data_IF_452073738975
#
_entry.id   IF_452073738975
#
_cell.length_a   1.000
_cell.length_b   1.000
_cell.length_c   1.000
_cell.angle_alpha   90.00
_cell.angle_beta   90.00
_cell.angle_gamma   90.00
#
_symmetry.space_group_name_H-M   'P 1'
#
loop_
_entity.id
_entity.type
_entity.pdbx_description
1 polymer ?
#
# COMPACT_ATOMS: atom_id res chain seq x y z
N UNK A 1 -74.26 23.58 -20.79
CA UNK A 1 -73.12 22.81 -21.16
C UNK A 1 -72.67 22.25 -19.99
N UNK A 2 -71.94 20.91 -19.98
CA UNK A 2 -71.49 20.40 -18.80
C UNK A 2 -70.23 20.01 -18.56
N UNK A 3 -70.35 20.46 -17.22
CA UNK A 3 -68.68 20.82 -17.11
C UNK A 3 -67.62 19.86 -16.24
N UNK A 4 -68.44 19.27 -15.88
CA UNK A 4 -68.01 17.55 -14.69
C UNK A 4 -66.87 16.73 -15.38
N UNK A 5 -67.00 16.39 -16.62
CA UNK A 5 -66.03 15.70 -17.37
C UNK A 5 -64.68 16.43 -18.34
N UNK A 6 -64.10 17.20 -18.09
CA UNK A 6 -63.01 18.08 -18.89
C UNK A 6 -62.13 17.49 -18.59
N UNK A 7 -61.09 16.65 -18.77
CA UNK A 7 -59.48 16.11 -18.54
C UNK A 7 -58.83 17.58 -19.03
N UNK A 8 -59.00 18.22 -18.02
CA UNK A 8 -57.70 19.50 -18.27
C UNK A 8 -57.44 20.21 -16.91
N UNK A 9 -56.33 20.72 -16.02
CA UNK A 9 -56.02 21.16 -15.33
C UNK A 9 -56.80 22.46 -14.80
N UNK A 10 -57.15 22.58 -13.45
CA UNK A 10 -57.80 23.63 -13.08
C UNK A 10 -57.25 24.92 -13.86
N UNK A 11 -58.02 26.02 -13.68
CA UNK A 11 -57.58 27.36 -13.44
C UNK A 11 -56.52 27.94 -12.56
N UNK A 12 -55.35 28.49 -12.74
CA UNK A 12 -54.31 28.35 -12.05
C UNK A 12 -53.51 26.90 -11.28
N UNK A 13 -53.83 26.00 -11.70
CA UNK A 13 -53.43 24.70 -11.49
C UNK A 13 -52.21 24.79 -13.00
N UNK A 14 -50.63 24.57 -12.76
CA UNK A 14 -50.12 24.45 -13.88
C UNK A 14 -50.55 23.24 -14.32
N UNK A 15 -50.40 22.84 -15.76
CA UNK A 15 -51.13 21.79 -16.39
C UNK A 15 -50.26 20.69 -16.23
N UNK A 16 -51.29 19.22 -16.60
CA UNK A 16 -50.47 18.12 -16.21
C UNK A 16 -49.33 17.49 -16.53
N UNK A 17 -48.02 17.46 -16.19
CA UNK A 17 -46.43 17.71 -17.11
C UNK A 17 -46.65 16.27 -17.92
N UNK A 18 -46.33 16.81 -19.14
CA UNK A 18 -46.19 16.12 -20.28
C UNK A 18 -45.05 14.95 -20.22
N UNK A 19 -45.53 13.58 -20.69
CA UNK A 19 -45.10 12.02 -20.56
C UNK A 19 -43.50 12.48 -21.10
N UNK A 20 -43.30 13.65 -21.65
CA UNK A 20 -41.50 13.78 -21.70
C UNK A 20 -40.74 14.46 -20.82
N UNK A 21 -41.68 15.64 -19.93
CA UNK A 21 -41.47 15.99 -18.80
C UNK A 21 -41.05 15.01 -17.35
N UNK A 22 -41.96 14.43 -17.95
CA UNK A 22 -42.08 13.47 -16.46
C UNK A 22 -40.99 12.24 -16.05
N UNK A 23 -40.54 11.54 -17.43
CA UNK A 23 -39.43 11.04 -17.75
C UNK A 23 -37.90 12.08 -17.51
N UNK A 24 -37.70 13.21 -17.61
CA UNK A 24 -36.53 13.65 -17.36
C UNK A 24 -36.13 14.00 -16.24
N UNK A 25 -37.24 14.53 -15.53
CA UNK A 25 -37.79 14.46 -13.55
C UNK A 25 -37.00 13.02 -13.17
N UNK A 26 -37.25 11.87 -13.64
CA UNK A 26 -37.22 10.90 -13.29
C UNK A 26 -35.91 10.32 -13.30
N UNK A 27 -35.56 10.66 -15.00
CA UNK A 27 -33.89 10.33 -14.89
C UNK A 27 -32.73 11.15 -14.34
N UNK A 28 -33.41 12.55 -14.07
CA UNK A 28 -32.48 13.58 -13.23
C UNK A 28 -32.69 13.00 -11.68
N UNK A 29 -33.66 12.22 -11.24
CA UNK A 29 -33.86 11.95 -10.06
C UNK A 29 -33.13 10.32 -9.64
N UNK A 30 -32.82 10.17 -10.41
CA UNK A 30 -32.52 8.22 -10.13
C UNK A 30 -31.00 9.00 -10.55
N UNK A 31 -30.30 9.72 -10.91
CA UNK A 31 -28.86 10.47 -11.13
C UNK A 31 -29.04 11.02 -10.16
N UNK A 32 -29.40 12.07 -9.20
CA UNK A 32 -29.08 12.15 -7.57
C UNK A 32 -28.95 11.66 -6.63
N UNK A 33 -29.76 10.05 -7.04
CA UNK A 33 -29.59 8.95 -5.95
C UNK A 33 -28.19 8.18 -6.07
N UNK A 34 -28.28 8.09 -7.25
CA UNK A 34 -26.81 7.50 -7.77
C UNK A 34 -25.47 8.05 -7.00
N UNK A 35 -25.75 9.30 -7.46
CA UNK A 35 -24.22 10.17 -6.55
C UNK A 35 -24.58 10.44 -5.45
N UNK A 36 -25.67 10.25 -4.68
CA UNK A 36 -25.33 10.12 -3.18
C UNK A 36 -25.02 8.24 -2.35
N UNK A 37 -24.61 7.91 -3.65
CA UNK A 37 -24.24 6.46 -3.61
C UNK A 37 -23.01 6.20 -4.00
N UNK A 38 -22.29 6.79 -5.09
CA UNK A 38 -20.96 6.85 -5.41
C UNK A 38 -20.31 8.28 -5.80
N UNK A 39 -19.02 8.39 -4.92
CA UNK A 39 -18.33 9.83 -4.92
C UNK A 39 -17.45 9.48 -5.99
N UNK A 40 -17.52 10.07 -6.75
CA UNK A 40 -17.02 10.13 -8.16
C UNK A 40 -15.27 10.37 -8.26
N UNK A 41 -15.30 11.77 -7.11
CA UNK A 41 -14.07 12.17 -6.88
C UNK A 41 -13.14 10.71 -6.31
N UNK A 42 -13.70 9.71 -5.68
CA UNK A 42 -12.82 8.38 -5.27
C UNK A 42 -12.51 7.69 -6.42
N UNK A 43 -12.98 7.70 -7.69
CA UNK A 43 -12.53 6.95 -8.93
C UNK A 43 -11.10 7.18 -9.75
N UNK A 44 -10.23 6.42 -9.34
CA UNK A 44 -9.34 6.63 -9.87
C UNK A 44 -9.25 7.10 -11.58
N UNK A 45 -10.15 6.74 -12.10
CA UNK A 45 -9.94 6.97 -13.87
C UNK A 45 -10.92 8.21 -14.51
N UNK A 46 -11.75 8.75 -13.38
CA UNK A 46 -12.32 9.45 -13.18
C UNK A 46 -11.61 10.91 -13.77
N UNK A 47 -12.18 12.03 -14.33
CA UNK A 47 -11.71 13.11 -14.96
C UNK A 47 -12.61 13.97 -15.29
N UNK A 48 -12.69 14.97 -14.93
CA UNK A 48 -13.32 16.77 -15.49
C UNK A 48 -12.69 17.53 -15.94
N UNK A 49 -12.75 17.49 -17.42
CA UNK A 49 -12.11 18.48 -18.00
C UNK A 49 -12.35 19.92 -17.95
N UNK A 50 -11.51 21.19 -17.85
CA UNK A 50 -11.73 22.74 -17.89
C UNK A 50 -13.16 22.90 -18.73
N UNK A 51 -13.36 22.37 -19.60
CA UNK A 51 -14.58 22.25 -20.70
C UNK A 51 -16.09 21.80 -20.16
N UNK A 52 -15.81 21.08 -18.38
CA UNK A 52 -16.81 20.45 -17.70
C UNK A 52 -17.48 19.14 -18.73
N UNK A 53 -16.70 18.56 -19.61
CA UNK A 53 -16.77 17.16 -19.99
C UNK A 53 -15.83 16.48 -19.55
N UNK A 54 -17.02 15.47 -19.30
CA UNK A 54 -16.11 13.99 -18.50
C UNK A 54 -15.99 12.54 -19.14
N UNK A 55 -13.86 12.78 -18.29
CA UNK A 55 -13.53 11.83 -19.12
C UNK A 55 -12.83 10.27 -18.59
N UNK A 56 -13.14 9.20 -19.35
CA UNK A 56 -12.85 8.04 -18.49
C UNK A 56 -11.29 7.47 -19.09
N UNK A 57 -10.16 8.04 -17.71
CA UNK A 57 -8.78 7.63 -18.65
C UNK A 57 -8.62 6.25 -18.92
N UNK A 58 -9.18 4.81 -18.51
CA UNK A 58 -9.18 3.52 -18.43
C UNK A 58 -9.81 3.17 -20.06
N UNK A 59 -10.77 4.12 -20.42
CA UNK A 59 -11.57 3.59 -21.74
C UNK A 59 -11.10 4.69 -22.88
N UNK A 60 -10.68 6.44 -22.44
CA UNK A 60 -10.82 7.07 -23.34
C UNK A 60 -11.65 7.68 -24.24
N UNK A 61 -12.95 7.13 -23.06
CA UNK A 61 -13.87 8.16 -23.70
C UNK A 61 -14.83 9.53 -22.86
N UNK A 62 -15.76 10.46 -23.87
CA UNK A 62 -15.52 11.11 -23.45
C UNK A 62 -17.19 11.25 -23.14
N UNK A 63 -18.18 11.34 -21.93
CA UNK A 63 -19.21 11.79 -21.19
C UNK A 63 -19.37 12.81 -21.06
N UNK A 64 -20.61 13.53 -21.78
CA UNK A 64 -21.52 14.76 -21.78
C UNK A 64 -21.92 15.02 -20.25
N UNK A 65 -22.66 13.97 -19.44
CA UNK A 65 -23.17 13.84 -18.26
C UNK A 65 -22.44 12.93 -16.66
N UNK A 66 -22.52 13.11 -15.80
CA UNK A 66 -21.92 12.17 -14.61
C UNK A 66 -22.47 10.79 -14.88
N UNK A 67 -23.49 11.05 -15.32
CA UNK A 67 -24.56 9.98 -15.32
C UNK A 67 -24.25 9.04 -16.76
N UNK A 68 -23.62 9.77 -17.92
CA UNK A 68 -23.34 8.96 -18.78
C UNK A 68 -22.41 7.98 -18.32
N UNK A 69 -21.01 9.21 -18.10
CA UNK A 69 -19.68 8.46 -16.81
C UNK A 69 -20.39 7.02 -16.09
N UNK A 70 -21.19 7.45 -15.19
CA UNK A 70 -21.62 6.02 -13.89
C UNK A 70 -22.44 4.84 -14.87
N UNK A 71 -22.84 5.22 -15.59
CA UNK A 71 -23.48 4.03 -16.85
C UNK A 71 -22.56 3.01 -17.43
N UNK A 72 -21.42 4.17 -17.84
CA UNK A 72 -20.27 3.58 -18.87
C UNK A 72 -19.52 3.26 -17.86
N UNK A 73 -19.13 2.92 -16.71
CA UNK A 73 -18.19 2.34 -15.44
C UNK A 73 -18.58 1.09 -15.03
N UNK A 74 -19.63 0.74 -15.57
CA UNK A 74 -21.30 -0.35 -15.33
C UNK A 74 -20.99 -1.10 -16.65
N UNK A 75 -20.38 -0.55 -17.24
CA UNK A 75 -20.74 -1.15 -18.86
C UNK A 75 -19.63 -2.42 -18.88
N UNK A 76 -19.59 -3.49 -19.83
CA UNK A 76 -19.11 -4.33 -20.13
C UNK A 76 -18.15 -3.95 -20.56
N UNK A 77 -17.73 -2.96 -21.41
CA UNK A 77 -16.04 -2.24 -21.91
C UNK A 77 -14.81 -1.95 -20.66
N UNK A 78 -15.92 -1.14 -20.04
CA UNK A 78 -14.81 -0.60 -19.13
C UNK A 78 -14.61 -1.65 -18.31
N UNK A 79 -15.11 -2.30 -17.60
CA UNK A 79 -15.08 -3.63 -16.77
C UNK A 79 -13.69 -4.47 -17.29
N UNK A 80 -14.36 -4.57 -18.41
CA UNK A 80 -12.87 -5.32 -19.24
C UNK A 80 -11.87 -4.64 -19.41
N UNK A 81 -12.05 -3.56 -19.58
CA UNK A 81 -9.98 -2.64 -19.72
C UNK A 81 -9.68 -2.49 -17.96
N UNK A 82 -10.15 -2.84 -17.38
CA UNK A 82 -9.95 -3.05 -15.90
C UNK A 82 -9.09 -4.28 -15.55
N UNK A 83 -10.14 -5.15 -15.64
CA UNK A 83 -9.70 -6.80 -15.96
C UNK A 83 -8.07 -6.62 -16.30
N UNK A 84 -8.02 -6.03 -17.97
CA UNK A 84 -6.97 -6.03 -18.73
C UNK A 84 -5.66 -5.05 -17.99
N UNK A 85 -5.98 -4.56 -16.99
CA UNK A 85 -5.26 -3.49 -16.73
C UNK A 85 -4.13 -4.29 -15.40
N UNK A 86 -5.16 -4.93 -14.61
CA UNK A 86 -5.17 -5.43 -13.52
C UNK A 86 -4.27 -6.89 -13.84
N UNK A 87 -4.62 -7.36 -15.21
CA UNK A 87 -3.50 -8.83 -15.75
C UNK A 87 -2.66 -7.85 -16.22
N UNK A 88 -2.45 -7.00 -16.50
CA UNK A 88 -0.91 -6.38 -17.28
C UNK A 88 -0.49 -5.85 -16.22
N UNK A 89 -0.67 -5.74 -15.01
CA UNK A 89 -0.42 -5.05 -13.51
C UNK A 89 0.03 -6.19 -12.98
N UNK A 90 -0.64 -6.93 -13.21
CA UNK A 90 0.58 -8.71 -12.79
C UNK A 90 1.24 -9.21 -13.06
N UNK A 91 1.31 -8.78 -14.50
CA UNK A 91 2.49 -9.35 -15.42
C UNK A 91 3.86 -8.99 -15.16
N UNK A 92 3.16 -7.31 -15.30
CA UNK A 92 4.57 -6.32 -15.21
C UNK A 92 4.90 -5.72 -13.74
N UNK A 93 4.36 -6.45 -12.98
CA UNK A 93 5.07 -6.50 -11.39
C UNK A 93 6.37 -7.18 -11.52
N UNK A 94 6.99 -6.91 -12.80
CA UNK A 94 8.23 -7.20 -12.68
C UNK A 94 9.26 -6.55 -13.15
N UNK A 95 8.58 -5.21 -13.91
CA UNK A 95 9.27 -4.18 -14.32
C UNK A 95 9.01 -3.76 -15.64
N UNK A 96 8.20 -2.08 -16.07
CA UNK A 96 8.01 -1.47 -17.06
C UNK A 96 6.82 -0.55 -17.12
N UNK A 97 7.05 0.48 -16.28
CA UNK A 97 6.20 1.15 -16.17
C UNK A 97 6.94 2.72 -15.24
N UNK A 98 7.94 3.61 -15.56
CA UNK A 98 8.03 4.28 -14.42
C UNK A 98 8.01 5.74 -14.24
N UNK A 99 6.55 6.07 -14.96
CA UNK A 99 5.77 7.74 -14.99
C UNK A 99 4.76 8.14 -14.93
N UNK A 100 3.80 7.40 -14.64
CA UNK A 100 2.38 7.36 -14.48
C UNK A 100 2.13 7.12 -13.45
N UNK A 101 2.80 7.41 -11.90
CA UNK A 101 2.03 6.92 -10.82
C UNK A 101 3.26 7.46 -9.22
N UNK A 102 3.62 8.08 -9.43
CA UNK A 102 4.81 8.40 -8.28
C UNK A 102 4.07 9.41 -7.59
N UNK A 103 3.83 9.02 -6.34
CA UNK A 103 2.95 10.32 -5.26
C UNK A 103 4.55 10.91 -4.89
N UNK A 104 4.14 12.19 -4.95
CA UNK A 104 5.33 13.52 -4.79
C UNK A 104 5.78 13.66 -3.37
N UNK A 105 5.02 12.52 -2.44
CA UNK A 105 5.72 12.68 -0.69
C UNK A 105 6.51 11.67 -0.37
N UNK A 106 6.49 10.47 -1.74
CA UNK A 106 6.86 9.38 -1.09
C UNK A 106 7.73 8.60 -2.49
N UNK A 107 7.69 8.98 -3.58
CA UNK A 107 8.44 8.77 -4.68
C UNK A 107 8.70 7.29 -5.13
N UNK A 108 7.50 6.50 -4.86
CA UNK A 108 7.00 4.88 -4.64
C UNK A 108 5.73 5.47 -5.92
N UNK A 109 5.62 3.82 -7.15
CA UNK A 109 4.71 3.76 -7.81
C UNK A 109 3.24 3.87 -6.80
N UNK A 110 1.99 4.07 -7.30
CA UNK A 110 0.89 4.43 -6.70
C UNK A 110 0.35 2.74 -6.16
N UNK A 111 0.84 2.04 -6.84
CA UNK A 111 0.58 0.27 -6.87
C UNK A 111 1.34 -0.13 -5.46
N UNK A 112 2.13 0.26 -5.00
CA UNK A 112 2.92 -0.34 -3.97
C UNK A 112 2.57 0.44 -2.67
N UNK A 113 2.17 2.31 -3.22
CA UNK A 113 1.07 2.72 -1.84
C UNK A 113 -0.29 1.77 -2.01
N UNK A 114 -0.66 1.32 -2.73
CA UNK A 114 -1.93 0.60 -2.22
C UNK A 114 -1.80 -0.59 -1.77
N UNK A 115 -0.73 -0.99 -1.86
CA UNK A 115 -0.23 -2.15 -1.15
C UNK A 115 0.00 -1.61 0.24
N UNK A 116 0.26 -0.62 0.34
CA UNK A 116 0.90 -0.63 2.73
C UNK A 116 -0.41 0.98 2.96
N UNK A 117 -1.04 1.67 1.93
CA UNK A 117 -2.19 2.49 2.54
C UNK A 117 -3.54 1.96 1.82
N UNK A 118 -4.46 1.23 2.88
CA UNK A 118 -5.73 0.66 2.70
C UNK A 118 -6.13 1.81 1.33
N UNK A 119 -6.52 1.10 0.08
CA UNK A 119 -7.61 1.27 -0.56
C UNK A 119 -7.83 0.36 -1.11
N UNK A 120 -9.24 -0.54 -1.06
CA UNK A 120 -9.85 -1.84 -1.42
C UNK A 120 -9.29 -2.87 -2.55
N UNK A 121 -8.78 -3.74 -2.31
CA UNK A 121 -8.73 -4.91 -2.97
C UNK A 121 -8.37 -6.14 -2.82
N UNK A 122 -8.23 -6.78 -1.78
CA UNK A 122 -7.96 -7.68 -0.77
C UNK A 122 -8.27 -7.56 0.46
N UNK A 123 -9.46 -7.93 1.11
CA UNK A 123 -9.72 -7.61 2.64
C UNK A 123 -9.27 -9.34 3.51
N UNK A 124 -7.79 -8.79 3.67
CA UNK A 124 -7.19 -9.38 5.07
C UNK A 124 -7.62 -8.19 5.77
N UNK A 125 -8.54 -8.85 6.96
CA UNK A 125 -8.96 -8.32 7.69
C UNK A 125 -7.89 -7.54 8.76
N UNK A 126 -7.35 -6.00 8.16
CA UNK A 126 -6.50 -5.30 9.33
C UNK A 126 -6.69 -5.52 10.52
N UNK A 127 -6.57 -5.90 11.31
CA UNK A 127 -6.81 -5.94 12.80
C UNK A 127 -6.35 -4.37 13.17
N UNK A 128 -7.24 -4.06 13.57
CA UNK A 128 -7.00 -2.65 14.24
C UNK A 128 -6.83 -2.85 15.75
N UNK A 129 -5.65 -3.49 15.57
CA UNK A 129 -4.89 -3.42 17.57
C UNK A 129 -4.47 -2.13 17.98
N UNK A 130 -4.60 -2.49 18.98
CA UNK A 130 -4.37 -0.91 19.81
C UNK A 130 -2.43 -1.74 20.05
N UNK A 131 -1.80 -0.05 19.81
CA UNK A 131 -0.08 -0.83 19.53
C UNK A 131 0.33 -0.57 21.15
N UNK A 132 0.51 -1.40 21.71
CA UNK A 132 1.21 -1.33 23.18
C UNK A 132 2.49 -0.50 23.29
N UNK A 133 3.06 -0.09 22.36
CA UNK A 133 4.36 0.35 22.34
C UNK A 133 5.48 0.11 22.06
N UNK A 134 6.63 0.32 22.32
CA UNK A 134 8.00 0.15 21.71
C UNK A 134 8.50 -1.37 22.96
N UNK A 135 9.25 -2.36 22.70
CA UNK A 135 9.87 -3.78 23.45
C UNK A 135 11.06 -2.81 24.17
N UNK A 136 11.13 -3.69 25.15
CA UNK A 136 12.14 -3.80 25.84
C UNK A 136 13.46 -4.09 24.83
N UNK A 137 14.52 -3.98 24.89
CA UNK A 137 15.81 -4.54 24.20
C UNK A 137 16.88 -4.32 25.09
N UNK A 138 18.18 -5.07 24.61
CA UNK A 138 19.67 -5.59 25.38
C UNK A 138 20.33 -5.55 23.88
N UNK A 139 21.31 -5.15 23.83
CA UNK A 139 22.53 -5.09 22.35
C UNK A 139 23.74 -5.78 22.98
N UNK A 140 24.26 -6.80 22.95
CA UNK A 140 25.91 -7.01 23.14
C UNK A 140 26.35 -7.44 21.93
N UNK A 141 27.49 -6.83 21.83
CA UNK A 141 28.92 -7.19 21.24
C UNK A 141 29.39 -8.15 21.04
N UNK A 142 29.64 -9.34 20.41
CA UNK A 142 30.15 -10.67 20.80
C UNK A 142 31.31 -10.56 19.36
N UNK A 143 31.99 -11.42 20.16
CA UNK A 143 33.32 -11.83 18.98
C UNK A 143 33.60 -13.46 18.89
N UNK A 144 33.65 -13.91 17.86
CA UNK A 144 33.83 -15.32 17.68
C UNK A 144 35.09 -15.73 18.25
N UNK A 145 35.78 -16.69 19.12
CA UNK A 145 36.87 -16.43 19.49
C UNK A 145 37.72 -17.22 18.16
N UNK A 146 37.31 -18.13 17.41
CA UNK A 146 38.30 -19.10 16.48
C UNK A 146 38.39 -18.20 15.60
N UNK A 147 37.25 -17.29 14.74
CA UNK A 147 37.38 -16.46 13.21
C UNK A 147 37.61 -14.66 13.68
N UNK A 148 37.57 -14.66 15.24
CA UNK A 148 37.53 -13.29 15.45
C UNK A 148 36.45 -11.94 14.89
N UNK A 149 35.81 -12.91 14.22
CA UNK A 149 34.34 -12.12 13.55
C UNK A 149 33.93 -11.05 14.64
N UNK A 150 33.60 -9.87 14.85
CA UNK A 150 32.60 -9.10 15.67
C UNK A 150 31.16 -9.34 14.79
N UNK A 151 30.13 -9.10 15.41
CA UNK A 151 28.81 -9.49 15.73
C UNK A 151 28.15 -8.56 17.13
N UNK A 152 26.64 -8.63 16.60
CA UNK A 152 26.15 -7.62 17.73
C UNK A 152 24.95 -8.96 17.75
N UNK A 153 24.48 -9.37 18.72
CA UNK A 153 23.46 -10.23 19.63
C UNK A 153 22.41 -8.77 20.08
N UNK A 154 21.21 -9.10 19.73
CA UNK A 154 19.97 -8.64 20.10
C UNK A 154 19.07 -9.49 21.09
N UNK A 155 18.90 -8.56 21.61
CA UNK A 155 17.34 -9.60 22.53
C UNK A 155 16.76 -8.38 23.10
N UNK A 156 15.18 -8.85 22.20
CA UNK A 156 14.35 -7.89 22.60
C UNK A 156 13.10 -8.68 23.17
N UNK A 157 12.52 -7.91 24.45
CA UNK A 157 11.87 -8.65 25.48
C UNK A 157 10.13 -7.66 24.87
N UNK A 158 9.60 -9.19 24.97
CA UNK A 158 8.01 -8.63 24.83
C UNK A 158 6.77 -9.23 25.46
N UNK A 159 6.61 -8.43 26.68
CA UNK A 159 6.09 -8.83 27.66
C UNK A 159 4.71 -9.04 27.75
N UNK A 160 3.81 -8.35 26.91
CA UNK A 160 2.71 -8.16 26.44
C UNK A 160 2.76 -9.38 25.31
N UNK A 161 3.24 -9.77 24.82
CA UNK A 161 3.12 -11.01 23.68
C UNK A 161 2.20 -11.68 23.57
N UNK A 162 1.14 -11.48 22.31
CA UNK A 162 -0.03 -12.68 22.39
C UNK A 162 0.35 -14.00 21.78
N UNK A 163 -0.47 -14.59 22.01
CA UNK A 163 -0.01 -16.13 21.68
C UNK A 163 0.12 -16.38 20.39
N UNK A 164 -0.29 -15.83 19.49
CA UNK A 164 0.18 -16.08 17.77
C UNK A 164 0.94 -15.40 17.67
N UNK A 165 2.06 -14.23 17.93
CA UNK A 165 2.92 -12.85 18.14
C UNK A 165 4.43 -14.48 17.42
N UNK A 166 4.44 -13.64 16.23
CA UNK A 166 5.80 -13.74 15.41
C UNK A 166 6.43 -13.18 14.71
N UNK A 167 7.48 -12.13 15.86
CA UNK A 167 8.73 -11.53 15.55
C UNK A 167 9.30 -11.48 14.25
N UNK A 168 9.43 -10.67 13.32
CA UNK A 168 10.14 -10.54 11.77
C UNK A 168 11.36 -9.72 12.00
N UNK A 169 12.18 -9.77 11.41
CA UNK A 169 13.22 -8.96 11.45
C UNK A 169 13.93 -8.93 9.64
N UNK A 170 14.67 -7.37 9.28
CA UNK A 170 15.00 -6.97 8.20
C UNK A 170 16.34 -6.25 8.57
N UNK A 171 17.23 -5.98 7.48
CA UNK A 171 18.06 -5.30 7.70
C UNK A 171 17.74 -4.31 6.20
N UNK A 172 17.66 -2.86 6.49
CA UNK A 172 17.72 -2.10 5.54
C UNK A 172 18.51 -1.40 5.38
N UNK A 173 18.77 -0.31 4.38
CA UNK A 173 19.79 0.55 4.19
C UNK A 173 18.90 2.07 4.33
N UNK A 174 20.18 3.20 4.56
CA UNK A 174 19.63 4.44 5.37
C UNK A 174 18.74 5.19 4.54
N UNK A 175 18.88 4.65 2.93
CA UNK A 175 18.00 5.61 2.19
C UNK A 175 16.44 4.98 2.16
N UNK A 176 16.33 4.06 2.18
CA UNK A 176 15.08 3.23 2.34
C UNK A 176 13.58 3.81 3.68
N UNK A 177 14.41 4.16 4.92
CA UNK A 177 13.98 4.97 6.08
C UNK A 177 13.65 6.60 5.68
N UNK A 178 12.54 6.57 6.12
CA UNK A 178 11.90 8.40 6.04
C UNK A 178 11.79 8.62 7.21
N UNK A 179 12.23 8.47 8.42
CA UNK A 179 11.59 8.73 9.79
C UNK A 179 13.06 9.67 10.23
N UNK A 180 14.29 9.12 10.03
CA UNK A 180 15.75 10.16 10.03
C UNK A 180 16.11 10.44 9.00
N UNK A 181 16.90 11.38 8.71
CA UNK A 181 17.91 12.15 7.73
C UNK A 181 18.74 10.95 7.12
N UNK A 182 18.50 10.47 6.27
CA UNK A 182 19.46 9.28 4.80
C UNK A 182 21.04 9.49 5.66
N UNK A 183 21.95 8.94 6.22
CA UNK A 183 23.56 8.63 6.56
C UNK A 183 23.66 7.29 5.59
N UNK A 184 24.48 7.98 4.88
CA UNK A 184 25.48 6.66 4.21
C UNK A 184 26.38 5.52 4.87
N UNK A 185 26.82 5.87 6.19
CA UNK A 185 27.98 5.34 6.80
C UNK A 185 26.82 4.32 7.94
N UNK A 186 25.84 4.67 7.87
CA UNK A 186 24.70 3.37 8.90
C UNK A 186 23.39 2.44 7.37
N UNK A 187 23.68 1.07 8.06
CA UNK A 187 22.33 0.50 8.27
C UNK A 187 21.40 0.14 9.26
N UNK A 188 20.24 -0.29 8.81
CA UNK A 188 19.33 -0.28 9.82
C UNK A 188 18.52 -1.62 10.07
N UNK A 189 18.81 -1.93 11.46
CA UNK A 189 18.07 -3.25 11.72
C UNK A 189 16.60 -3.46 11.81
N UNK A 190 15.77 -3.59 11.34
CA UNK A 190 14.51 -3.43 11.73
C UNK A 190 13.92 -4.69 12.52
N UNK A 191 13.13 -4.99 13.46
CA UNK A 191 12.19 -6.05 14.09
C UNK A 191 10.67 -5.15 14.33
N UNK A 192 9.86 -6.01 13.70
CA UNK A 192 8.96 -5.87 13.71
C UNK A 192 7.56 -7.49 14.41
N UNK A 193 7.17 -6.70 15.32
CA UNK A 193 6.26 -7.80 15.84
C UNK A 193 4.72 -7.20 15.96
N UNK A 194 3.71 -7.41 15.52
CA UNK A 194 2.34 -6.98 15.97
C UNK A 194 1.89 -7.46 17.02
N UNK A 195 1.29 -6.67 18.05
CA UNK A 195 1.03 -5.55 18.22
C UNK A 195 1.90 -4.46 18.50
N UNK A 196 3.25 -4.47 18.63
CA UNK A 196 4.09 -3.25 19.36
C UNK A 196 4.43 -2.39 17.63
N UNK A 197 4.97 -1.76 18.26
CA UNK A 197 5.80 -1.06 17.35
C UNK A 197 7.12 -1.13 16.79
N UNK A 198 7.24 -1.09 15.63
CA UNK A 198 8.37 -1.29 14.97
C UNK A 198 9.54 -0.63 15.25
N UNK A 199 11.07 -1.51 15.49
CA UNK A 199 12.02 -0.59 15.42
C UNK A 199 12.79 -0.93 15.10
N UNK A 200 14.22 0.10 15.12
CA UNK A 200 15.08 0.16 14.00
C UNK A 200 15.83 0.48 14.71
N UNK A 201 16.82 -0.53 14.87
CA UNK A 201 18.95 -0.39 15.31
C UNK A 201 20.03 0.04 14.14
N UNK A 202 20.25 1.06 14.31
CA UNK A 202 21.32 1.50 13.79
C UNK A 202 22.62 0.89 13.58
N UNK A 203 22.84 0.52 12.67
CA UNK A 203 24.28 -0.85 12.61
C UNK A 203 25.49 -0.01 12.01
N UNK A 204 26.60 -0.10 11.91
CA UNK A 204 27.56 0.23 11.13
C UNK A 204 27.57 -0.43 9.42
N UNK A 205 27.31 0.37 8.12
CA UNK A 205 27.59 -0.22 6.91
C UNK A 205 28.35 -1.09 6.53
N UNK A 206 28.52 -2.54 7.31
CA UNK A 206 29.67 -3.21 6.90
C UNK A 206 29.17 -4.57 6.85
N UNK A 207 29.90 -5.34 5.25
CA UNK A 207 28.75 -6.69 5.02
C UNK A 207 28.48 -7.61 6.37
N UNK A 208 26.71 -8.10 6.36
CA UNK A 208 26.32 -8.90 7.25
C UNK A 208 26.56 -10.53 6.55
N UNK A 209 27.65 -11.06 7.44
CA UNK A 209 27.78 -12.33 6.68
C UNK A 209 26.31 -13.14 6.58
N UNK A 210 25.37 -13.49 5.30
CA UNK A 210 24.77 -14.09 4.98
C UNK A 210 24.82 -15.75 5.62
N UNK A 211 25.85 -16.33 5.49
CA UNK A 211 25.77 -17.46 5.80
C UNK A 211 25.14 -18.35 7.19
N UNK A 212 24.12 -19.19 6.74
CA UNK A 212 22.92 -19.88 7.99
C UNK A 212 23.64 -19.96 9.48
N UNK A 213 25.14 -20.74 9.18
CA UNK A 213 26.19 -20.58 10.58
C UNK A 213 26.22 -19.40 11.44
N UNK A 214 26.02 -17.90 10.66
CA UNK A 214 26.67 -16.64 11.17
C UNK A 214 25.55 -15.74 11.56
N UNK A 215 24.40 -16.42 10.85
CA UNK A 215 23.23 -15.29 11.65
C UNK A 215 22.22 -16.38 12.19
N UNK A 216 21.90 -15.71 13.32
CA UNK A 216 20.71 -16.80 14.06
C UNK A 216 20.01 -15.78 14.78
N UNK A 217 18.96 -16.56 14.53
CA UNK A 217 17.00 -15.88 15.01
C UNK A 217 16.69 -17.04 15.69
N UNK A 218 15.82 -16.43 17.04
CA UNK A 218 15.26 -17.38 17.41
C UNK A 218 13.98 -16.66 18.17
N UNK A 219 12.84 -17.38 18.48
CA UNK A 219 11.67 -16.51 19.06
C UNK A 219 11.47 -17.63 20.01
N UNK A 220 11.58 -17.07 21.52
CA UNK A 220 11.04 -17.85 22.81
C UNK A 220 9.86 -17.55 22.88
N UNK A 221 8.60 -18.39 23.01
CA UNK A 221 7.39 -17.53 23.07
C UNK A 221 6.84 -17.98 24.71
N UNK A 222 7.97 -18.41 25.53
CA UNK A 222 7.25 -18.77 26.82
C UNK A 222 8.12 -17.29 27.70
N UNK A 223 9.26 -17.28 27.12
CA UNK A 223 10.22 -16.25 27.84
C UNK A 223 9.59 -15.00 26.84
N UNK A 224 8.97 -15.03 25.77
CA UNK A 224 8.25 -13.85 25.13
C UNK A 224 9.63 -12.93 24.85
N UNK A 225 10.80 -13.51 24.52
CA UNK A 225 11.99 -13.01 23.72
C UNK A 225 12.25 -13.13 22.39
N UNK A 226 12.94 -12.37 21.95
CA UNK A 226 13.42 -12.27 20.72
C UNK A 226 14.98 -12.02 20.49
N UNK A 227 15.48 -13.14 20.16
CA UNK A 227 16.71 -13.25 20.01
C UNK A 227 17.23 -12.77 18.61
N UNK A 228 18.20 -12.34 18.16
CA UNK A 228 18.45 -11.94 16.81
C UNK A 228 20.32 -11.75 16.96
N UNK A 229 21.29 -12.50 16.46
CA UNK A 229 22.72 -12.68 16.14
C UNK A 229 22.98 -12.50 14.92
N UNK A 230 23.76 -11.21 14.72
CA UNK A 230 24.32 -11.03 13.21
C UNK A 230 25.61 -10.83 13.58
N UNK A 231 26.65 -11.82 12.49
CA UNK A 231 28.11 -11.40 12.31
C UNK A 231 28.54 -10.55 11.54
N UNK A 232 29.73 -9.80 11.39
CA UNK A 232 30.18 -8.76 10.52
C UNK A 232 31.21 -9.68 9.78
N UNK A 233 31.09 -9.63 8.26
CA UNK A 233 32.27 -10.19 7.27
C UNK A 233 33.78 -10.08 7.90
N UNK A 234 34.74 -10.53 8.11
CA UNK A 234 36.01 -10.09 8.35
C UNK A 234 36.49 -8.89 7.68
N UNK A 235 37.69 -8.26 7.95
CA UNK A 235 37.94 -7.29 7.20
C UNK A 235 39.07 -8.01 5.94
N UNK A 236 39.09 -9.18 5.96
CA UNK A 236 40.28 -9.91 5.04
C UNK A 236 38.84 -10.09 3.90
N UNK A 237 37.71 -10.95 4.68
CA UNK A 237 36.79 -11.30 3.70
C UNK A 237 36.23 -10.31 2.71
N UNK A 238 35.97 -9.00 3.48
CA UNK A 238 35.41 -7.87 3.01
C UNK A 238 36.16 -7.47 2.36
N UNK A 239 37.48 -7.34 2.21
CA UNK A 239 38.39 -6.53 0.91
C UNK A 239 38.69 -7.79 -0.54
N UNK A 240 38.03 -9.40 -0.29
CA UNK A 240 38.48 -10.04 -1.48
C UNK A 240 37.05 -9.78 -1.82
N UNK A 241 35.91 -9.89 -1.37
CA UNK A 241 34.88 -9.77 -2.07
C UNK A 241 34.34 -8.17 -2.69
N UNK A 242 35.46 -7.13 -2.07
CA UNK A 242 34.73 -5.70 -2.73
C UNK A 242 36.18 -5.67 -3.96
N UNK A 243 36.53 -6.56 -4.22
CA UNK A 243 37.98 -7.12 -5.61
C UNK A 243 36.36 -7.38 -6.71
N UNK A 244 35.97 -6.24 -7.91
CA UNK A 244 35.69 -6.76 -8.95
C UNK A 244 35.80 -8.35 -9.54
N UNK A 245 35.19 -9.00 -9.53
CA UNK A 245 35.45 -10.28 -10.71
C UNK A 245 35.87 -11.53 -9.85
N UNK A 246 35.90 -11.55 -8.72
CA UNK A 246 36.18 -12.97 -7.38
C UNK A 246 35.29 -13.77 -6.95
N UNK A 247 33.75 -13.32 -7.40
CA UNK A 247 32.03 -13.71 -7.05
C UNK A 247 32.57 -15.34 -7.26
N UNK A 248 32.29 -16.07 -6.05
CA UNK A 248 32.37 -17.00 -5.64
C UNK A 248 32.85 -18.74 -5.55
N UNK A 249 33.23 -18.67 -4.62
CA UNK A 249 33.36 -20.12 -4.22
C UNK A 249 32.12 -21.07 -4.39
N UNK A 250 31.72 -21.94 -4.88
CA UNK A 250 31.09 -22.66 -4.73
C UNK A 250 30.93 -23.70 -3.66
#
# INVERSE_FOLDING_TARGET
>A
MDYQNRAGSKFGGGGVASFSSSNADRRERLRKLALETIDLDKDPYFFKNHVGSFECRLCLTVHQNDGSYLAHTQGKKHQTNLARRAAREQREGGGGNRHAGIDPVTGLPTSVVASFGGGNGAAGVKRNAVKIGRPGYKITKIRDPVTRQQGLLFQLQYPDAGVDMTPKWQVMNAYAQRVEDPDKNFQYLLVAAEPYETVGFKIPVRELDKREERQFCFWDPDAKEFWIQVMFMTEREERFNAAPGLGGRK
#
